data_IF_224457725450
#
_entry.id   IF_224457725450
#
_cell.length_a   1.000
_cell.length_b   1.000
_cell.length_c   1.000
_cell.angle_alpha   90.00
_cell.angle_beta   90.00
_cell.angle_gamma   90.00
#
_symmetry.space_group_name_H-M   'P 1'
#
loop_
_entity.id
_entity.type
_entity.pdbx_description
1 polymer ?
#
# COMPACT_ATOMS: atom_id res chain seq x y z
N UNK A 1 0.52 0.31 42.45
CA UNK A 1 1.54 0.25 42.30
C UNK A 1 1.16 -0.39 40.69
N UNK A 2 0.64 -1.55 40.60
CA UNK A 2 0.11 -2.02 39.13
C UNK A 2 -0.75 -0.98 38.43
N UNK A 3 -1.39 0.06 38.17
CA UNK A 3 -1.98 0.69 37.23
C UNK A 3 -0.96 1.69 36.81
N UNK A 4 0.43 2.23 37.41
CA UNK A 4 0.87 2.90 37.36
C UNK A 4 1.90 2.10 36.35
N UNK A 5 2.00 0.47 36.22
CA UNK A 5 3.04 -0.48 35.69
C UNK A 5 2.05 -0.24 34.26
N UNK A 6 0.93 -0.42 34.23
CA UNK A 6 -0.23 -0.60 33.30
C UNK A 6 0.02 0.47 32.19
N UNK A 7 -0.05 1.56 33.36
CA UNK A 7 0.22 3.35 32.38
C UNK A 7 0.86 3.52 31.79
N UNK A 8 2.06 3.12 31.89
CA UNK A 8 3.48 2.70 31.09
C UNK A 8 4.33 1.86 30.21
N UNK A 9 3.60 0.74 30.33
CA UNK A 9 3.47 -0.26 29.39
C UNK A 9 2.66 -0.34 28.32
N UNK A 10 1.59 0.14 28.20
CA UNK A 10 0.82 0.44 27.42
C UNK A 10 1.06 1.13 25.67
N UNK A 11 1.63 2.27 26.07
CA UNK A 11 1.69 3.32 24.98
C UNK A 11 3.08 2.65 24.29
N UNK A 12 4.48 1.95 25.24
CA UNK A 12 5.06 1.15 25.06
C UNK A 12 5.24 0.61 23.76
N UNK A 13 3.87 -0.51 24.27
CA UNK A 13 3.94 -1.71 23.41
C UNK A 13 3.06 -1.48 22.02
N UNK A 14 2.35 -0.42 22.14
CA UNK A 14 1.35 0.13 21.04
C UNK A 14 2.34 1.04 20.10
N UNK A 15 3.64 1.92 20.28
CA UNK A 15 4.62 1.83 19.46
C UNK A 15 5.80 0.86 18.64
N UNK A 16 5.59 -0.39 19.25
CA UNK A 16 6.69 -1.18 18.67
C UNK A 16 5.47 -1.84 17.71
N UNK A 17 4.44 -1.56 17.70
CA UNK A 17 3.89 -2.49 16.25
C UNK A 17 4.27 -2.34 14.92
N UNK A 18 4.40 -1.15 14.41
CA UNK A 18 5.20 -0.78 12.83
C UNK A 18 6.12 -1.73 12.74
N UNK A 19 6.94 -1.80 13.59
CA UNK A 19 8.38 -2.88 13.63
C UNK A 19 7.83 -3.70 12.86
N UNK A 20 7.00 -4.59 12.83
CA UNK A 20 6.43 -6.24 12.17
C UNK A 20 5.95 -5.52 11.08
N UNK A 21 5.62 -4.20 10.86
CA UNK A 21 5.36 -4.27 9.10
C UNK A 21 6.00 -4.25 8.33
N UNK A 22 7.17 -4.88 8.30
CA UNK A 22 8.42 -5.48 7.41
C UNK A 22 7.66 -6.36 5.83
N UNK A 23 6.79 -7.15 5.71
CA UNK A 23 5.74 -8.00 5.54
C UNK A 23 4.94 -6.87 4.73
N UNK A 24 4.65 -6.53 3.03
CA UNK A 24 3.51 -6.57 2.74
C UNK A 24 2.14 -6.39 3.44
N UNK A 25 1.39 -5.36 3.75
CA UNK A 25 0.10 -5.74 5.14
C UNK A 25 -0.91 -6.06 4.36
N UNK A 26 -1.97 -6.71 4.50
CA UNK A 26 -3.24 -6.67 4.08
C UNK A 26 -3.87 -5.50 3.54
N UNK A 27 -3.88 -4.39 4.08
CA UNK A 27 -4.03 -2.84 3.62
C UNK A 27 -3.26 -2.50 2.59
N UNK A 28 -1.79 -2.70 2.59
CA UNK A 28 -1.37 -2.49 0.82
C UNK A 28 -1.45 -3.57 -0.16
N UNK A 29 -1.77 -4.65 0.09
CA UNK A 29 -2.20 -5.73 -0.93
C UNK A 29 -3.92 -5.40 -1.38
N UNK A 30 -4.68 -4.90 -0.54
CA UNK A 30 -6.53 -4.15 -0.56
C UNK A 30 -5.76 -2.66 -1.41
N UNK A 31 -4.71 -1.85 -1.40
CA UNK A 31 -4.39 -1.00 -1.79
C UNK A 31 -4.25 -1.05 -3.40
N UNK A 32 -3.23 -1.77 -3.55
CA UNK A 32 -2.68 -2.51 -4.84
C UNK A 32 -3.69 -3.17 -5.59
N UNK A 33 -4.88 -3.69 -4.83
CA UNK A 33 -5.66 -4.43 -6.01
C UNK A 33 -6.14 -3.28 -6.41
N UNK A 34 -6.81 -2.51 -5.80
CA UNK A 34 -8.06 -1.12 -6.59
C UNK A 34 -7.04 -0.45 -7.24
N UNK A 35 -5.50 0.07 -6.71
CA UNK A 35 -5.05 0.98 -7.93
C UNK A 35 -4.75 0.08 -9.55
N UNK A 36 -5.16 -1.28 -9.59
CA UNK A 36 -4.93 -1.89 -10.25
C UNK A 36 -6.24 -1.82 -11.32
N UNK A 37 -7.42 -2.08 -10.45
CA UNK A 37 -8.52 -1.56 -11.05
C UNK A 37 -8.92 -0.52 -11.96
N UNK A 38 -8.48 0.69 -10.71
CA UNK A 38 -8.77 1.90 -11.40
C UNK A 38 -7.82 1.78 -12.80
N UNK A 39 -6.25 1.40 -12.65
CA UNK A 39 -5.74 1.58 -14.04
C UNK A 39 -6.75 0.73 -15.32
N UNK A 40 -6.91 -0.31 -14.90
CA UNK A 40 -8.07 -1.12 -15.86
C UNK A 40 -8.76 -0.49 -16.48
N UNK A 41 -9.45 0.62 -15.72
CA UNK A 41 -10.73 1.23 -16.10
C UNK A 41 -9.87 2.21 -16.97
N UNK A 42 -9.22 3.13 -16.37
CA UNK A 42 -8.42 3.77 -17.09
C UNK A 42 -7.99 3.64 -18.46
N UNK A 43 -7.32 2.09 -18.82
CA UNK A 43 -7.00 1.54 -19.53
C UNK A 43 -8.03 1.25 -20.77
N UNK A 44 -9.20 0.79 -20.35
CA UNK A 44 -10.55 0.57 -21.09
C UNK A 44 -11.01 1.96 -21.67
N UNK A 45 -11.23 3.26 -21.30
CA UNK A 45 -11.65 4.45 -21.10
C UNK A 45 -10.89 5.11 -22.10
N UNK A 46 -9.29 5.34 -21.53
CA UNK A 46 -8.25 6.06 -22.22
C UNK A 46 -6.93 5.07 -22.51
N UNK A 47 -7.77 3.85 -24.00
CA UNK A 47 -6.30 3.24 -24.63
C UNK A 47 -5.35 3.82 -24.94
N UNK A 48 -4.00 3.50 -24.87
CA UNK A 48 -3.34 3.91 -25.59
C UNK A 48 -3.08 4.40 -26.68
N UNK A 49 -2.74 5.45 -26.96
CA UNK A 49 -2.91 6.42 -28.27
C UNK A 49 -1.52 5.61 -29.17
N UNK A 50 -0.31 5.06 -28.74
CA UNK A 50 0.64 4.82 -29.48
C UNK A 50 1.60 3.84 -28.43
N UNK A 51 2.40 3.26 -29.08
CA UNK A 51 3.62 2.13 -28.63
C UNK A 51 4.04 3.01 -27.28
N UNK A 52 4.82 4.21 -27.83
CA UNK A 52 5.41 5.09 -26.73
C UNK A 52 4.72 5.22 -25.78
N UNK A 53 3.71 5.19 -25.34
CA UNK A 53 2.62 5.11 -24.42
C UNK A 53 2.10 4.20 -23.55
N UNK A 54 2.19 2.97 -24.70
CA UNK A 54 2.37 1.33 -23.91
C UNK A 54 3.20 1.03 -23.32
N UNK A 55 4.74 1.96 -23.72
CA UNK A 55 6.20 1.40 -23.21
C UNK A 55 6.17 2.25 -21.70
N UNK A 56 5.66 3.71 -21.79
CA UNK A 56 5.73 4.37 -20.55
C UNK A 56 4.65 3.58 -19.72
N UNK A 57 3.41 3.44 -20.30
CA UNK A 57 3.05 2.78 -18.73
C UNK A 57 3.07 1.53 -18.27
N UNK A 58 3.82 0.48 -19.29
CA UNK A 58 4.55 -0.53 -18.52
C UNK A 58 5.61 -0.33 -17.46
N UNK A 59 6.31 0.29 -17.76
CA UNK A 59 7.62 1.11 -17.26
C UNK A 59 6.94 1.76 -15.48
N UNK A 60 5.77 2.08 -15.80
CA UNK A 60 5.55 2.95 -14.51
C UNK A 60 4.54 2.10 -14.16
N UNK A 61 4.15 0.50 -14.39
CA UNK A 61 3.75 -0.69 -13.69
C UNK A 61 5.15 -1.30 -12.72
N UNK A 62 6.16 -1.08 -13.04
CA UNK A 62 7.36 -2.24 -12.81
C UNK A 62 7.87 -1.47 -11.51
N UNK A 63 7.85 0.23 -11.74
CA UNK A 63 8.85 1.37 -10.86
C UNK A 63 8.09 1.24 -9.50
#
# INVERSE_FOLDING_TARGET
>A
MMRKILATLLPALVLALPLMACSEGPGERAGRSLDRAGENIRDTIDPPKGPGERLGRSIDRTL
#
